data_IF_592332088791
#
_entry.id   IF_592332088791
#
_cell.length_a   1.000
_cell.length_b   1.000
_cell.length_c   1.000
_cell.angle_alpha   90.00
_cell.angle_beta   90.00
_cell.angle_gamma   90.00
#
_symmetry.space_group_name_H-M   'P 1'
#
loop_
_entity.id
_entity.type
_entity.pdbx_description
1 polymer ?
#
# COMPACT_ATOMS: atom_id res chain seq x y z
N UNK A 1 16.12 -6.76 8.08
CA UNK A 1 15.99 -5.51 8.02
C UNK A 1 15.73 -4.42 6.81
N UNK A 2 16.10 -5.64 5.37
CA UNK A 2 16.22 -4.74 4.05
C UNK A 2 14.34 -4.78 4.06
N UNK A 3 13.15 -5.73 4.18
CA UNK A 3 12.06 -5.74 4.04
C UNK A 3 11.22 -4.54 4.87
N UNK A 4 11.49 -4.47 5.86
CA UNK A 4 11.09 -3.03 6.78
C UNK A 4 11.01 -1.62 6.17
N UNK A 5 11.96 -1.29 5.38
CA UNK A 5 11.99 -0.20 4.31
C UNK A 5 11.33 -0.13 3.61
N UNK A 6 11.02 -1.08 2.77
CA UNK A 6 9.61 -0.91 1.58
C UNK A 6 8.65 -0.66 2.38
N UNK A 7 8.18 -1.14 3.65
CA UNK A 7 6.97 -0.74 4.41
C UNK A 7 6.97 0.52 4.60
N UNK A 8 8.18 1.12 5.63
CA UNK A 8 7.91 2.45 6.01
C UNK A 8 7.69 3.49 4.88
N UNK A 9 8.68 2.97 3.69
CA UNK A 9 8.86 4.03 2.50
C UNK A 9 7.58 4.37 2.07
N UNK A 10 6.81 2.91 1.83
CA UNK A 10 5.51 2.99 1.46
C UNK A 10 4.81 3.42 2.01
N UNK A 11 4.78 3.66 3.53
CA UNK A 11 3.43 4.16 4.19
C UNK A 11 3.74 5.86 3.86
N UNK A 12 4.84 5.79 4.36
CA UNK A 12 5.26 7.40 4.19
C UNK A 12 5.38 7.93 2.83
N UNK A 13 5.20 7.49 1.90
CA UNK A 13 4.69 7.82 0.17
C UNK A 13 3.30 7.95 -0.05
N UNK A 14 2.67 6.79 0.82
CA UNK A 14 0.88 7.16 1.00
C UNK A 14 0.63 8.32 2.10
N UNK A 15 1.08 8.67 3.02
CA UNK A 15 1.01 9.22 3.48
C UNK A 15 1.25 10.79 2.77
N UNK A 16 2.21 10.92 1.96
CA UNK A 16 2.17 12.08 1.42
C UNK A 16 1.18 12.18 0.54
N UNK A 17 1.09 11.49 -0.46
CA UNK A 17 -0.12 11.34 -1.48
C UNK A 17 -1.18 11.94 -1.20
N UNK A 18 -1.60 11.12 0.28
CA UNK A 18 -3.26 11.05 0.72
C UNK A 18 -3.01 12.58 1.12
N UNK A 19 -2.10 13.53 1.63
CA UNK A 19 -1.98 14.82 2.31
C UNK A 19 -2.46 15.96 1.22
N UNK A 20 -1.49 15.55 -0.16
CA UNK A 20 -1.69 16.62 -0.91
C UNK A 20 -2.55 16.05 -1.77
N UNK A 21 -3.79 14.82 -1.84
CA UNK A 21 -5.14 15.14 -2.83
C UNK A 21 -6.00 15.09 -2.47
N UNK A 22 -6.05 15.48 -0.88
CA UNK A 22 -7.38 15.39 0.69
C UNK A 22 -6.99 16.14 1.44
N UNK A 23 -5.81 16.74 1.66
CA UNK A 23 -5.80 17.73 2.65
C UNK A 23 -4.91 18.74 2.44
N UNK A 24 -4.77 19.43 1.05
CA UNK A 24 -4.14 20.22 -0.04
C UNK A 24 -3.10 21.34 0.99
N UNK A 25 -2.49 20.78 2.28
CA UNK A 25 -1.67 21.08 3.37
C UNK A 25 -0.80 20.51 3.93
N UNK A 26 0.29 21.01 4.08
CA UNK A 26 1.50 20.26 4.61
C UNK A 26 1.76 20.10 6.38
N UNK A 27 0.74 19.59 6.67
CA UNK A 27 0.16 19.34 7.94
C UNK A 27 1.51 18.22 8.64
N UNK A 28 2.59 18.77 8.93
CA UNK A 28 3.35 17.44 9.88
C UNK A 28 2.40 16.28 10.67
N UNK A 29 1.59 16.54 11.87
CA UNK A 29 0.22 16.37 12.35
C UNK A 29 -0.05 14.93 11.58
N UNK A 30 -1.10 15.46 10.42
CA UNK A 30 -1.63 14.95 9.50
C UNK A 30 -0.99 13.73 8.77
N UNK A 31 0.51 13.84 8.52
CA UNK A 31 1.78 13.09 7.64
C UNK A 31 2.08 11.90 8.48
N UNK A 32 2.19 12.21 9.48
CA UNK A 32 2.56 11.49 11.00
C UNK A 32 1.43 10.39 11.35
N UNK A 33 0.26 10.99 11.71
CA UNK A 33 -0.89 9.92 11.57
C UNK A 33 -1.28 9.31 10.54
N UNK A 34 -1.52 9.85 9.14
CA UNK A 34 -1.36 8.94 7.74
C UNK A 34 -0.28 7.98 7.68
N UNK A 35 0.69 8.35 8.00
CA UNK A 35 1.75 6.99 7.91
C UNK A 35 1.38 6.20 8.65
N UNK A 36 1.06 6.30 10.51
CA UNK A 36 0.93 5.25 10.98
C UNK A 36 -0.26 4.15 10.53
N UNK A 37 -1.23 4.84 9.85
CA UNK A 37 -2.68 4.51 9.04
C UNK A 37 -2.33 3.10 7.84
N UNK A 38 -1.31 3.98 7.30
CA UNK A 38 -0.94 3.07 6.02
C UNK A 38 -0.25 2.25 6.50
N UNK A 39 0.91 2.11 7.50
CA UNK A 39 1.98 0.92 7.90
C UNK A 39 1.23 -0.09 8.20
N UNK A 40 0.03 0.01 9.18
CA UNK A 40 -0.02 -1.92 9.47
C UNK A 40 -1.18 -2.11 8.34
N UNK A 41 -1.46 -1.82 7.65
CA UNK A 41 -1.72 -2.67 6.01
C UNK A 41 -0.76 -3.16 5.54
N UNK A 42 0.15 -2.31 5.32
CA UNK A 42 1.72 -2.91 4.48
C UNK A 42 1.79 -4.19 5.84
N UNK A 43 2.25 -3.81 6.86
CA UNK A 43 2.58 -5.08 7.36
C UNK A 43 1.84 -6.28 7.17
N UNK A 44 0.47 -6.26 7.82
CA UNK A 44 -0.36 -7.80 7.60
C UNK A 44 -0.44 -8.12 6.86
N UNK A 45 -0.89 -7.65 5.00
CA UNK A 45 -1.10 -8.01 4.36
C UNK A 45 0.29 -8.27 2.59
N UNK A 46 1.07 -6.88 2.74
CA UNK A 46 1.62 -6.80 1.84
C UNK A 46 3.06 -7.32 2.01
N UNK A 47 3.54 -7.09 3.49
CA UNK A 47 5.15 -7.64 4.28
C UNK A 47 5.09 -9.34 3.99
N UNK A 48 4.09 -9.64 4.15
CA UNK A 48 3.94 -11.62 3.76
C UNK A 48 4.09 -11.63 2.33
N UNK A 49 3.31 -11.27 1.53
CA UNK A 49 3.80 -11.61 0.44
C UNK A 49 4.77 -10.70 -0.25
N UNK A 50 5.53 -9.46 0.41
CA UNK A 50 6.81 -9.37 -0.15
C UNK A 50 8.17 -10.38 0.31
N UNK A 51 7.74 -10.95 1.63
CA UNK A 51 8.81 -12.06 2.23
C UNK A 51 8.68 -13.09 0.93
N UNK A 52 7.37 -13.97 0.74
CA UNK A 52 7.01 -15.29 -0.42
C UNK A 52 7.40 -14.80 -1.80
N UNK A 53 7.46 -13.40 -2.01
CA UNK A 53 7.36 -13.32 -3.48
C UNK A 53 9.54 -12.84 -3.92
N UNK A 54 10.29 -12.24 -2.81
CA UNK A 54 11.24 -11.92 -2.90
C UNK A 54 11.91 -13.10 -2.74
N UNK A 55 11.70 -14.26 -2.65
CA UNK A 55 12.25 -15.45 -2.76
C UNK A 55 12.59 -16.41 -4.11
N UNK A 56 12.05 -15.56 -4.97
CA UNK A 56 12.31 -15.58 -6.37
C UNK A 56 12.32 -13.90 -6.94
N UNK A 57 13.34 -13.68 -6.93
CA UNK A 57 13.22 -12.10 -7.37
C UNK A 57 12.68 -11.83 -8.90
N UNK A 58 11.65 -10.70 -9.12
CA UNK A 58 11.59 -10.85 -10.43
C UNK A 58 11.09 -9.05 -10.64
N UNK A 59 12.10 -8.70 -10.58
CA UNK A 59 12.07 -6.90 -10.39
C UNK A 59 10.94 -6.41 -11.56
N UNK A 60 9.98 -5.35 -11.45
CA UNK A 60 8.94 -5.14 -12.02
C UNK A 60 7.92 -6.23 -12.78
N UNK A 61 7.95 -7.23 -11.58
CA UNK A 61 6.97 -8.22 -12.83
C UNK A 61 5.35 -7.50 -12.77
N UNK A 62 4.77 -7.90 -13.68
CA UNK A 62 3.54 -7.23 -13.61
C UNK A 62 2.08 -8.36 -12.57
N UNK A 63 2.96 -9.78 -13.04
CA UNK A 63 2.16 -10.81 -11.85
C UNK A 63 2.77 -10.50 -10.62
N UNK A 64 3.86 -9.64 -10.48
CA UNK A 64 4.03 -9.28 -8.67
C UNK A 64 3.00 -8.03 -8.52
N UNK A 65 3.07 -7.22 -9.09
CA UNK A 65 1.80 -6.22 -8.97
C UNK A 65 0.61 -6.86 -8.71
N UNK A 66 -0.02 -8.07 -9.66
CA UNK A 66 -1.41 -8.24 -9.41
C UNK A 66 -1.35 -8.86 -7.83
N UNK A 67 -0.41 -9.57 -7.19
CA UNK A 67 -0.68 -10.05 -6.14
C UNK A 67 -0.54 -8.96 -4.75
N UNK A 68 -0.18 -8.13 -5.34
CA UNK A 68 -0.39 -6.92 -4.46
C UNK A 68 -1.59 -5.80 -4.43
N UNK A 69 -2.01 -5.84 -5.73
CA UNK A 69 -3.31 -5.72 -6.04
C UNK A 69 -4.29 -6.39 -5.17
N UNK A 70 -4.14 -7.84 -5.92
CA UNK A 70 -5.31 -8.72 -4.08
C UNK A 70 -5.26 -8.31 -3.19
N UNK A 71 -4.18 -8.78 -2.65
CA UNK A 71 -3.83 -8.60 -1.37
C UNK A 71 -4.48 -6.66 -0.78
N UNK A 72 -4.15 -5.83 -1.80
CA UNK A 72 -4.43 -4.27 -1.06
C UNK A 72 -6.27 -3.94 -1.53
N UNK A 73 -6.46 -4.62 -2.52
CA UNK A 73 -7.86 -4.89 -2.46
C UNK A 73 -8.82 -5.89 -0.64
N UNK A 74 -8.64 -6.67 -0.85
CA UNK A 74 -8.87 -7.63 0.50
C UNK A 74 -8.81 -6.24 1.76
N UNK A 75 -7.69 -5.67 1.84
CA UNK A 75 -7.10 -4.87 2.78
C UNK A 75 -8.14 -3.93 3.18
N UNK A 76 -8.25 -3.34 1.47
CA UNK A 76 -8.97 -2.14 1.92
C UNK A 76 -10.23 -2.22 1.76
N UNK A 77 -11.08 -3.21 1.14
CA UNK A 77 -12.28 -3.90 1.46
C UNK A 77 -12.42 -4.46 2.88
N UNK A 78 -11.83 -4.68 3.92
CA UNK A 78 -11.62 -4.79 5.30
C UNK A 78 -12.29 -3.09 6.22
N UNK A 79 -10.98 -2.45 5.18
CA UNK A 79 -10.88 -0.98 6.29
C UNK A 79 -12.25 -0.29 5.82
N UNK A 80 -12.37 -0.22 4.57
CA UNK A 80 -13.80 0.76 3.96
C UNK A 80 -15.04 -0.19 4.75
N UNK A 81 -15.65 -1.46 4.81
CA UNK A 81 -16.48 -1.97 5.28
C UNK A 81 -16.61 -2.20 6.89
N UNK A 82 -15.39 -1.28 7.90
CA UNK A 82 -15.42 -1.04 8.95
C UNK A 82 -15.88 0.52 8.65
N UNK A 83 -15.16 1.21 8.36
CA UNK A 83 -14.98 2.50 8.31
C UNK A 83 -16.22 3.36 7.50
N UNK A 84 -16.85 2.62 6.79
CA UNK A 84 -18.01 3.52 5.75
C UNK A 84 -19.42 3.45 6.30
N UNK A 85 -20.02 4.51 6.43
CA UNK A 85 -20.83 4.62 6.68
C UNK A 85 -22.39 3.77 6.76
N UNK A 86 -23.11 3.07 7.44
CA UNK A 86 -24.16 1.93 7.57
C UNK A 86 -25.20 1.88 5.58
N UNK A 87 -25.66 0.88 5.48
CA UNK A 87 -26.22 1.47 4.31
C UNK A 87 -25.63 1.91 2.73
N UNK A 88 -24.22 2.27 2.76
CA UNK A 88 -23.31 2.56 1.17
C UNK A 88 -22.68 1.74 0.79
N UNK A 89 -22.86 1.45 -0.50
CA UNK A 89 -22.21 -0.17 -0.89
C UNK A 89 -20.46 0.30 -0.82
N UNK A 90 -19.81 -0.45 -0.46
CA UNK A 90 -18.10 -0.15 -1.01
C UNK A 90 -18.01 -0.15 -2.27
N UNK A 91 -18.69 -0.92 -3.35
CA UNK A 91 -18.03 -1.11 -4.79
C UNK A 91 -19.09 0.41 -5.24
N UNK A 92 -19.70 1.31 -4.93
CA UNK A 92 -19.88 2.73 -5.53
C UNK A 92 -18.96 3.52 -4.90
N UNK A 93 -17.85 2.92 -4.07
CA UNK A 93 -16.73 3.97 -3.52
C UNK A 93 -15.64 4.30 -3.85
N UNK A 94 -15.49 5.20 -5.23
CA UNK A 94 -14.13 5.23 -5.87
C UNK A 94 -12.82 5.22 -4.89
N UNK A 95 -12.73 5.96 -3.47
CA UNK A 95 -11.93 6.27 -3.08
C UNK A 95 -11.38 4.59 -2.49
N UNK A 96 -12.37 3.90 -2.66
CA UNK A 96 -11.91 2.06 -2.35
C UNK A 96 -11.05 2.28 -3.40
N UNK A 97 -11.72 2.18 -4.65
CA UNK A 97 -10.69 1.70 -5.41
C UNK A 97 -9.50 2.29 -5.97
N UNK A 98 -9.52 3.64 -5.69
CA UNK A 98 -8.42 4.46 -6.00
C UNK A 98 -6.92 3.90 -4.81
N UNK A 99 -7.83 3.86 -3.31
CA UNK A 99 -6.92 3.53 -2.46
C UNK A 99 -6.33 2.19 -2.71
N UNK A 100 -7.20 1.35 -3.09
CA UNK A 100 -6.74 -0.20 -3.47
C UNK A 100 -5.25 0.13 -4.66
N UNK A 101 -5.43 0.36 -5.64
CA UNK A 101 -4.69 0.97 -6.62
C UNK A 101 -3.87 1.62 -6.60
N UNK A 102 -3.12 2.60 -5.67
CA UNK A 102 -2.11 3.65 -5.04
C UNK A 102 -1.46 2.48 -4.01
N UNK A 103 -1.85 2.06 -3.28
CA UNK A 103 -0.95 1.50 -2.10
C UNK A 103 -0.80 -0.01 -2.73
N UNK A 104 -0.85 -0.81 -3.79
CA UNK A 104 -0.43 -1.71 -4.24
C UNK A 104 0.56 -1.54 -5.26
N UNK A 105 0.62 -0.42 -6.06
CA UNK A 105 1.26 -0.01 -6.94
C UNK A 105 2.57 0.64 -6.32
N UNK A 106 2.35 1.63 -5.03
CA UNK A 106 3.62 1.83 -4.30
C UNK A 106 4.58 1.32 -3.86
N UNK A 107 3.69 0.07 -2.94
CA UNK A 107 4.32 -1.15 -2.40
C UNK A 107 5.37 -2.03 -3.67
N UNK A 108 4.42 -2.73 -4.80
CA UNK A 108 5.27 -2.72 -5.90
C UNK A 108 6.67 -2.20 -6.24
N UNK A 109 6.30 -0.71 -6.74
CA UNK A 109 7.21 -0.09 -6.71
C UNK A 109 8.56 0.14 -6.13
N UNK A 110 8.51 0.12 -4.41
CA UNK A 110 9.53 0.06 -3.79
C UNK A 110 10.01 -1.55 -3.56
N UNK A 111 9.42 -2.03 -3.29
CA UNK A 111 9.95 -3.32 -3.34
C UNK A 111 10.69 -4.16 -4.72
N UNK A 112 9.96 -3.28 -5.91
CA UNK A 112 10.96 -3.71 -7.07
C UNK A 112 12.37 -2.64 -7.37
N UNK A 113 12.40 -1.70 -6.33
CA UNK A 113 13.58 -0.82 -6.47
C UNK A 113 14.50 -1.33 -5.48
N UNK A 114 14.02 -2.03 -4.44
CA UNK A 114 14.86 -1.97 -3.04
C UNK A 114 15.12 -3.57 -2.81
N UNK A 115 14.26 -4.60 -3.40
CA UNK A 115 14.47 -5.97 -3.04
C UNK A 115 14.61 -6.88 -4.07
N UNK A 116 13.90 -6.64 -5.08
CA UNK A 116 13.68 -7.56 -6.55
C UNK A 116 15.45 -7.34 -7.03
N UNK A 117 16.23 -7.30 -6.77
CA UNK A 117 17.96 -7.27 -7.87
C UNK A 117 17.91 -8.86 -8.15
N UNK A 118 17.71 -8.95 -9.13
CA UNK A 118 18.77 -10.37 -9.43
C UNK A 118 19.93 -10.17 -9.19
N UNK A 119 20.76 -11.81 -8.65
CA UNK A 119 21.97 -11.28 -8.50
C UNK A 119 22.19 -11.60 -10.19
N UNK A 120 23.39 -10.63 -10.68
CA UNK A 120 23.99 -10.63 -11.48
C UNK A 120 25.20 -11.40 -11.88
#
# INVERSE_FOLDING_TARGET
MKYNYTVLLSAFTMSVLYSVIYIHSFIIAALITMAFYFLFPYLIFALPLQIMMNKKPKRFSPLYLLYYLAAAFIANAIIFGVLQPSGQSLFQNTAFYLFAVLTALIYWIWDSVLLQKKEA
#
